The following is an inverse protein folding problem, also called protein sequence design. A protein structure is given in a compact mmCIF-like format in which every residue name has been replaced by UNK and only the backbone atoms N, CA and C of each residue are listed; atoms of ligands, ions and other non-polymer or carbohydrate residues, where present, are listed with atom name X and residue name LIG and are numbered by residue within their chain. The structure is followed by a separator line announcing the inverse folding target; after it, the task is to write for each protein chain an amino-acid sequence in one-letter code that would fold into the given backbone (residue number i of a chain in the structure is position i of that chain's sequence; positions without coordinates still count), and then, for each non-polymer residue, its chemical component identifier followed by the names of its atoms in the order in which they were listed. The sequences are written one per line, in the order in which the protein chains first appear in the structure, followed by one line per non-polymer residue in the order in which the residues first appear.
data_IF_885223012776
#
_entry.id   IF_885223012776
#
_cell.length_a   1.000
_cell.length_b   1.000
_cell.length_c   1.000
_cell.angle_alpha   90.00
_cell.angle_beta   90.00
_cell.angle_gamma   90.00
#
_symmetry.space_group_name_H-M   'P 1'
#
loop_
_entity.id
_entity.type
_entity.pdbx_description
1 polymer ?
#
# COMPACT_ATOMS: atom_id res chain seq x y z
N UNK A 1 -22.46 19.21 -2.50
CA UNK A 1 -20.96 19.01 -2.10
C UNK A 1 -20.15 19.96 -3.47
N UNK A 2 -18.89 20.43 -3.02
CA UNK A 2 -18.25 21.00 -3.85
C UNK A 2 -17.93 20.39 -5.22
N UNK A 3 -17.49 20.89 -6.34
CA UNK A 3 -17.40 20.52 -7.75
C UNK A 3 -16.12 19.91 -7.40
N UNK A 4 -14.95 20.25 -6.92
CA UNK A 4 -14.10 19.60 -6.59
C UNK A 4 -13.70 18.54 -5.46
N UNK A 5 -14.26 18.39 -4.96
CA UNK A 5 -14.35 17.14 -3.85
C UNK A 5 -15.17 16.16 -4.70
N UNK A 6 -16.77 16.17 -5.36
CA UNK A 6 -16.87 15.68 -6.35
C UNK A 6 -16.09 14.91 -7.18
N UNK A 7 -15.38 15.55 -7.71
CA UNK A 7 -14.24 15.21 -8.72
C UNK A 7 -13.01 14.28 -8.33
N UNK A 8 -12.29 14.79 -7.13
CA UNK A 8 -11.40 13.82 -6.42
C UNK A 8 -12.35 12.47 -5.97
N UNK A 9 -13.29 12.41 -5.58
CA UNK A 9 -14.36 11.64 -5.06
C UNK A 9 -14.28 10.57 -6.44
N UNK A 10 -14.36 10.92 -7.62
CA UNK A 10 -14.18 9.89 -8.88
C UNK A 10 -13.19 9.92 -9.15
N UNK A 11 -11.91 10.42 -9.12
CA UNK A 11 -10.87 10.35 -9.76
C UNK A 11 -10.02 9.06 -8.62
N UNK A 12 -10.73 9.35 -7.56
CA UNK A 12 -10.25 8.40 -6.36
C UNK A 12 -10.64 7.09 -6.99
N UNK A 13 -11.76 6.83 -6.72
CA UNK A 13 -12.57 5.67 -7.24
C UNK A 13 -12.22 4.75 -8.72
N UNK A 14 -12.06 5.64 -9.84
CA UNK A 14 -11.64 5.30 -11.50
C UNK A 14 -10.73 4.59 -10.71
N UNK A 15 -9.41 5.05 -10.53
CA UNK A 15 -8.31 4.89 -10.11
C UNK A 15 -8.36 3.51 -9.27
N UNK A 16 -8.83 3.26 -8.14
CA UNK A 16 -9.40 1.99 -7.59
C UNK A 16 -9.85 0.92 -8.07
N UNK A 17 -10.30 1.16 -8.95
CA UNK A 17 -11.60 0.36 -9.57
C UNK A 17 -10.47 -0.21 -10.37
N UNK A 18 -9.80 0.32 -11.29
CA UNK A 18 -8.52 0.50 -12.29
C UNK A 18 -7.25 -1.15 -11.72
N UNK A 19 -7.28 -0.30 -10.21
CA UNK A 19 -6.64 -1.54 -9.77
C UNK A 19 -6.88 -2.65 -9.38
N UNK A 20 -7.98 -3.00 -9.54
CA UNK A 20 -9.10 -4.27 -9.00
C UNK A 20 -8.87 -5.27 -9.84
N UNK A 21 -8.27 -4.53 -10.81
CA UNK A 21 -8.54 -5.32 -12.27
C UNK A 21 -7.22 -5.71 -12.96
N UNK A 22 -5.89 -5.28 -11.79
CA UNK A 22 -4.78 -5.71 -12.15
C UNK A 22 -4.50 -7.08 -11.63
N UNK A 23 -3.62 -8.13 -12.48
CA UNK A 23 -3.62 -9.20 -12.14
C UNK A 23 -2.91 -9.89 -10.85
N UNK A 24 -2.09 -8.82 -10.13
CA UNK A 24 -1.86 -9.03 -8.80
C UNK A 24 -2.93 -9.57 -7.74
N UNK A 25 -4.00 -8.94 -8.34
CA UNK A 25 -4.72 -10.04 -7.43
C UNK A 25 -5.73 -11.21 -8.21
N UNK A 26 -5.25 -11.42 -9.06
CA UNK A 26 -5.44 -13.19 -9.32
C UNK A 26 -5.17 -14.47 -8.45
N UNK A 27 -6.19 -15.01 -8.36
CA UNK A 27 -6.14 -16.48 -7.76
C UNK A 27 -6.62 -16.16 -5.98
N UNK A 28 -7.13 -15.28 -5.57
CA UNK A 28 -7.75 -14.49 -4.64
C UNK A 28 -7.83 -15.27 -3.26
N UNK A 29 -7.36 -16.64 -2.86
CA UNK A 29 -7.39 -17.19 -1.98
C UNK A 29 -6.04 -16.64 -0.78
N UNK A 30 -5.04 -16.87 -1.63
CA UNK A 30 -3.77 -16.69 -0.81
C UNK A 30 -2.87 -15.38 -2.01
N UNK A 31 -2.77 -14.41 -1.71
CA UNK A 31 -2.09 -13.68 -3.04
C UNK A 31 -0.27 -13.25 -2.03
N UNK A 32 -0.02 -13.73 -1.22
CA UNK A 32 1.25 -13.56 -0.45
C UNK A 32 1.39 -14.10 0.59
N UNK A 33 2.63 -15.21 0.83
CA UNK A 33 2.65 -15.77 2.23
C UNK A 33 4.10 -16.81 2.02
N UNK A 34 3.99 -17.68 3.33
CA UNK A 34 4.72 -18.81 3.00
C UNK A 34 4.53 -20.33 3.49
N UNK A 35 4.73 -21.17 2.45
CA UNK A 35 4.52 -22.77 3.21
C UNK A 35 5.92 -23.19 3.98
N UNK A 36 5.14 -23.62 5.10
CA UNK A 36 6.61 -24.51 5.95
C UNK A 36 6.31 -26.06 5.15
N UNK A 37 7.53 -26.61 4.68
CA UNK A 37 7.36 -27.97 4.26
C UNK A 37 8.86 -28.95 5.27
N UNK A 38 8.37 -30.37 5.29
CA UNK A 38 9.31 -31.23 5.57
C UNK A 38 10.15 -31.30 4.31
N UNK A 39 10.99 -31.34 4.20
CA UNK A 39 12.04 -32.13 2.84
C UNK A 39 13.23 -33.09 3.29
N UNK A 40 12.76 -34.90 3.18
CA UNK A 40 13.78 -35.31 4.32
C UNK A 40 13.73 -34.82 5.82
N UNK A 41 14.92 -34.76 6.40
CA UNK A 41 14.85 -34.50 7.65
C UNK A 41 15.59 -32.46 7.80
N UNK A 42 14.75 -32.17 6.69
CA UNK A 42 15.15 -30.52 7.04
C UNK A 42 14.07 -29.75 6.78
N UNK A 43 13.51 -28.70 7.69
CA UNK A 43 12.59 -27.82 7.48
C UNK A 43 13.05 -26.49 6.40
N UNK A 44 11.95 -26.13 5.17
CA UNK A 44 12.06 -25.41 4.71
C UNK A 44 10.76 -24.60 4.17
N UNK A 45 11.40 -23.55 4.17
CA UNK A 45 9.69 -22.25 4.09
C UNK A 45 10.15 -21.99 2.61
N UNK A 46 9.24 -22.45 1.98
CA UNK A 46 9.03 -21.75 0.26
C UNK A 46 7.82 -20.46 0.34
N UNK A 47 8.31 -19.43 -0.13
CA UNK A 47 6.99 -17.89 -0.24
C UNK A 47 6.36 -18.16 -1.27
N UNK A 48 5.47 -17.69 -1.76
CA UNK A 48 4.91 -17.34 -2.97
C UNK A 48 4.50 -15.93 -2.80
N UNK A 49 4.07 -15.13 -3.53
CA UNK A 49 4.25 -13.79 -4.28
C UNK A 49 4.13 -13.47 -5.84
N UNK A 50 2.79 -12.66 -6.11
CA UNK A 50 2.78 -12.00 -7.57
C UNK A 50 4.46 -11.68 -7.94
N UNK A 51 4.72 -11.64 -9.21
CA UNK A 51 5.47 -11.90 -10.12
C UNK A 51 6.32 -10.24 -9.97
N UNK A 52 7.16 -10.00 -10.27
CA UNK A 52 7.83 -8.37 -10.10
C UNK A 52 6.92 -7.96 -11.46
N UNK A 53 6.39 -8.56 -12.61
CA UNK A 53 5.42 -7.57 -13.77
C UNK A 53 4.17 -7.26 -12.87
N UNK A 54 3.56 -8.20 -12.55
CA UNK A 54 1.93 -7.91 -11.53
C UNK A 54 2.30 -6.68 -10.32
N UNK A 55 3.56 -7.06 -9.91
CA UNK A 55 4.20 -6.25 -8.40
C UNK A 55 4.41 -4.39 -9.12
N UNK A 56 4.99 -4.82 -10.18
CA UNK A 56 5.51 -3.24 -11.02
C UNK A 56 4.13 -2.52 -11.71
N UNK A 57 3.44 -3.42 -12.09
CA UNK A 57 2.40 -2.56 -12.81
C UNK A 57 1.56 -1.87 -11.60
N UNK A 58 0.94 -3.01 -10.06
CA UNK A 58 0.74 -2.32 -9.09
C UNK A 58 1.17 -0.88 -8.78
N UNK A 59 2.36 -1.21 -8.55
CA UNK A 59 3.20 0.03 -8.13
C UNK A 59 2.94 1.30 -8.43
N UNK A 60 3.21 1.30 -10.00
CA UNK A 60 2.63 2.17 -11.01
C UNK A 60 1.71 3.16 -10.45
N UNK A 61 0.55 2.24 -10.43
CA UNK A 61 -0.85 2.53 -9.82
C UNK A 61 -1.24 3.17 -8.18
N UNK A 62 -0.21 2.50 -7.67
CA UNK A 62 -0.08 2.73 -6.09
C UNK A 62 0.36 4.42 -6.09
N UNK A 63 1.76 4.47 -6.36
CA UNK A 63 1.90 6.02 -6.37
C UNK A 63 1.35 6.69 -6.25
N UNK A 64 0.28 6.99 -7.41
CA UNK A 64 -0.70 8.19 -7.34
C UNK A 64 -1.55 8.23 -6.14
N UNK A 65 -1.32 7.05 -5.04
CA UNK A 65 -2.28 7.23 -3.85
C UNK A 65 -1.36 7.24 -2.78
N UNK A 66 -0.65 7.26 -2.77
CA UNK A 66 0.80 7.65 -2.30
C UNK A 66 1.83 8.95 -2.31
N UNK A 67 1.60 9.99 -3.35
CA UNK A 67 2.14 11.13 -3.98
C UNK A 67 1.08 11.94 -3.61
N UNK A 68 1.26 13.30 -3.60
CA UNK A 68 0.72 14.24 -3.19
C UNK A 68 0.63 15.23 -4.88
N UNK A 69 0.66 14.52 -6.15
CA UNK A 69 0.79 14.88 -7.26
C UNK A 69 -0.55 15.44 -7.77
N UNK A 70 -1.75 14.44 -7.72
CA UNK A 70 -2.70 14.38 -8.18
C UNK A 70 -3.84 14.66 -7.19
N UNK A 71 -3.65 15.12 -6.25
CA UNK A 71 -5.06 15.31 -4.96
C UNK A 71 -5.65 14.07 -4.47
N UNK A 72 -5.46 12.99 -5.60
CA UNK A 72 -6.02 11.78 -4.81
C UNK A 72 -4.88 10.84 -3.97
N UNK A 73 -3.97 11.70 -3.16
CA UNK A 73 -3.29 11.06 -2.38
C UNK A 73 -4.04 10.69 -0.96
N UNK A 74 -3.54 9.60 -0.30
CA UNK A 74 -4.56 9.10 0.90
C UNK A 74 -4.14 10.51 1.94
N UNK A 75 -3.16 11.06 2.02
CA UNK A 75 -2.70 12.42 2.22
C UNK A 75 -3.79 13.61 2.10
N UNK A 76 -3.80 13.77 0.83
CA UNK A 76 -4.61 14.96 0.12
C UNK A 76 -5.79 14.92 0.38
N UNK A 77 -6.59 13.12 0.42
CA UNK A 77 -8.19 13.40 0.54
C UNK A 77 -8.31 13.66 2.37
N UNK A 78 -7.65 13.82 3.31
CA UNK A 78 -7.74 14.43 4.56
C UNK A 78 -8.34 16.00 4.65
N UNK A 79 -7.97 16.87 3.25
CA UNK A 79 -8.20 18.32 3.06
C UNK A 79 -9.92 18.25 2.48
N UNK A 80 -10.52 17.06 2.34
CA UNK A 80 -11.57 17.03 1.98
C UNK A 80 -12.46 16.80 2.91
N UNK A 81 -12.44 16.39 3.94
CA UNK A 81 -13.24 16.44 5.61
C UNK A 81 -13.26 18.22 5.91
N UNK A 82 -12.98 19.33 5.40
CA UNK A 82 -13.18 20.82 5.73
C UNK A 82 -14.43 20.82 4.23
N UNK A 83 -15.16 20.06 3.63
CA UNK A 83 -16.20 20.53 2.88
C UNK A 83 -17.43 20.27 3.47
N UNK A 84 -18.10 21.29 3.73
CA UNK A 84 -19.51 21.00 4.74
C UNK A 84 -20.88 20.24 3.92
N UNK A 85 -20.53 19.92 3.09
CA UNK A 85 -21.68 18.47 2.46
C UNK A 85 -21.18 17.07 2.31
N UNK A 86 -20.03 17.17 2.69
CA UNK A 86 -19.76 16.08 2.74
C UNK A 86 -20.07 15.16 3.94
N UNK A 87 -20.40 13.85 4.12
CA UNK A 87 -21.05 13.40 5.07
C UNK A 87 -20.24 13.21 6.44
N UNK A 88 -20.77 13.01 7.60
CA UNK A 88 -19.66 12.65 8.86
C UNK A 88 -19.58 11.30 8.73
N UNK A 89 -20.39 10.37 7.97
CA UNK A 89 -20.14 9.14 7.68
C UNK A 89 -18.96 8.86 7.36
N UNK A 90 -18.88 9.08 5.56
CA UNK A 90 -17.37 9.45 4.60
C UNK A 90 -16.76 9.65 5.64
N UNK A 91 -16.69 10.90 6.39
CA UNK A 91 -15.53 12.00 7.27
C UNK A 91 -15.06 10.12 8.13
N UNK A 92 -15.72 10.21 9.03
CA UNK A 92 -15.18 8.76 9.95
C UNK A 92 -15.01 7.71 9.33
N UNK A 93 -15.10 7.01 8.95
CA UNK A 93 -14.80 6.05 7.58
C UNK A 93 -13.80 6.23 7.71
N UNK A 94 -13.29 7.73 6.36
CA UNK A 94 -11.78 8.21 6.32
C UNK A 94 -10.97 7.78 7.67
N UNK A 95 -11.42 8.43 8.40
CA UNK A 95 -10.04 8.86 8.95
C UNK A 95 -9.73 7.49 9.84
N UNK A 96 -10.60 6.23 10.11
CA UNK A 96 -10.59 5.61 10.85
C UNK A 96 -10.04 4.75 9.72
N UNK A 97 -10.09 3.98 8.62
CA UNK A 97 -9.31 3.66 7.70
C UNK A 97 -7.83 4.50 7.44
N UNK A 98 -7.75 5.36 7.41
CA UNK A 98 -6.02 6.10 7.45
C UNK A 98 -5.46 6.20 8.54
N UNK A 99 -6.25 5.98 9.85
CA UNK A 99 -5.78 5.65 11.26
C UNK A 99 -5.00 4.32 11.02
N UNK A 100 -5.70 3.58 11.01
CA UNK A 100 -5.95 1.63 10.93
C UNK A 100 -3.97 1.88 10.31
N UNK A 101 -4.16 2.03 8.86
CA UNK A 101 -3.34 2.44 8.22
C UNK A 101 -2.12 2.55 8.23
N UNK A 102 -2.03 3.89 9.53
CA UNK A 102 -0.89 4.48 9.77
C UNK A 102 -0.27 3.51 10.79
N UNK A 103 -1.33 3.52 11.65
CA UNK A 103 -0.52 2.13 12.96
C UNK A 103 -0.04 1.01 12.15
N UNK A 104 -0.60 0.19 11.34
CA UNK A 104 0.17 -0.50 10.50
C UNK A 104 1.09 -0.34 9.70
N UNK A 105 1.40 0.90 9.12
CA UNK A 105 2.84 0.96 8.38
C UNK A 105 4.01 1.40 9.60
N UNK A 106 3.11 2.42 10.62
CA UNK A 106 4.29 2.45 12.02
C UNK A 106 4.73 0.92 12.88
N UNK A 107 3.88 0.01 12.64
CA UNK A 107 4.48 -1.12 13.03
C UNK A 107 5.60 -1.59 12.68
N UNK A 108 6.36 -2.06 13.90
CA UNK A 108 8.11 -2.51 13.90
C UNK A 108 7.84 -3.80 13.21
N UNK A 109 8.87 -4.26 12.25
CA UNK A 109 9.12 -5.17 11.57
C UNK A 109 10.41 -5.91 12.09
N UNK A 110 11.54 -5.00 12.76
CA UNK A 110 12.25 -5.81 13.13
C UNK A 110 13.29 -4.36 14.11
N UNK A 111 13.99 -5.04 14.76
CA UNK A 111 14.43 -3.92 15.91
C UNK A 111 15.79 -4.57 16.55
N UNK A 112 16.95 -4.37 16.40
CA UNK A 112 18.34 -4.89 16.39
C UNK A 112 19.82 -4.18 16.06
N UNK A 113 20.20 -4.94 16.02
CA UNK A 113 22.11 -3.88 15.47
C UNK A 113 21.84 -2.48 14.52
N UNK A 114 21.01 -3.77 13.54
CA UNK A 114 20.46 -2.59 12.27
C UNK A 114 19.77 -1.35 12.61
N UNK A 115 19.03 -1.11 13.95
CA UNK A 115 18.37 -0.44 14.20
C UNK A 115 17.06 -0.78 14.18
N UNK A 116 16.11 0.10 13.84
CA UNK A 116 14.64 -0.26 14.03
C UNK A 116 14.29 -0.24 12.54
N UNK A 117 13.41 -1.11 11.96
CA UNK A 117 12.66 -1.15 10.78
C UNK A 117 11.26 -1.15 11.14
N UNK A 118 10.49 -0.58 10.21
CA UNK A 118 9.08 -0.19 10.07
C UNK A 118 8.58 -0.80 8.82
N UNK A 119 7.03 -1.19 8.94
CA UNK A 119 6.46 -1.51 7.57
C UNK A 119 6.24 -0.19 6.55
N UNK A 120 6.51 0.96 7.02
CA UNK A 120 6.76 2.31 6.32
C UNK A 120 8.33 2.53 5.37
N UNK A 121 9.17 2.01 6.35
CA UNK A 121 10.60 1.72 6.08
C UNK A 121 10.85 0.85 4.79
N UNK A 122 10.10 -0.55 5.09
CA UNK A 122 10.61 -1.43 3.54
C UNK A 122 9.28 -1.38 3.04
N UNK A 123 8.54 -0.60 3.18
CA UNK A 123 7.70 0.47 1.76
C UNK A 123 8.52 0.94 1.15
N UNK A 124 8.90 2.34 1.84
CA UNK A 124 9.48 3.21 1.16
C UNK A 124 11.14 2.54 0.68
N UNK A 125 11.57 1.53 1.19
CA UNK A 125 12.99 1.09 0.89
C UNK A 125 12.83 -0.12 -0.38
N UNK A 126 11.84 -0.52 -0.43
CA UNK A 126 11.63 -1.36 -1.97
C UNK A 126 10.91 -0.16 -2.80
N UNK A 127 9.94 1.03 -2.80
CA UNK A 127 8.84 1.33 -3.70
C UNK A 127 10.01 2.79 -4.20
N UNK A 128 10.80 3.42 -3.10
CA UNK A 128 11.49 4.52 -3.90
C UNK A 128 13.70 4.26 -3.71
N UNK A 129 13.77 3.06 -2.89
CA UNK A 129 15.05 2.89 -3.18
C UNK A 129 15.20 1.90 -4.10
N UNK A 130 15.03 1.07 -3.96
CA UNK A 130 15.41 -0.59 -5.05
C UNK A 130 14.48 -0.22 -6.57
N UNK A 131 12.92 -0.20 -6.57
CA UNK A 131 12.10 -0.73 -7.69
C UNK A 131 11.97 0.62 -8.86
N UNK A 132 11.22 1.78 -7.87
CA UNK A 132 11.25 2.87 -8.49
C UNK A 132 12.59 4.14 -9.00
N UNK A 133 13.13 4.24 -8.29
CA UNK A 133 14.26 4.96 -7.97
C UNK A 133 15.58 4.46 -7.98
N UNK A 134 16.90 4.47 -8.97
CA UNK A 134 17.81 3.71 -8.98
C UNK A 134 19.00 5.07 -8.75
N UNK A 135 18.67 5.79 -7.13
CA UNK A 135 19.74 6.89 -6.88
C UNK A 135 20.55 6.70 -5.83
N UNK A 136 21.63 6.64 -5.84
CA UNK A 136 22.58 6.01 -4.83
C UNK A 136 22.26 6.96 -3.86
N UNK A 137 22.26 8.06 -3.60
CA UNK A 137 22.08 8.84 -2.10
C UNK A 137 21.18 8.99 -2.04
N UNK A 138 19.96 8.09 -2.57
CA UNK A 138 18.78 8.22 -1.83
C UNK A 138 18.57 7.36 -0.39
N UNK A 139 17.75 8.40 0.76
CA UNK A 139 17.56 7.46 2.22
C UNK A 139 17.32 5.87 1.64
N UNK A 140 15.88 5.85 1.30
CA UNK A 140 15.63 4.42 0.91
C UNK A 140 16.24 3.71 0.02
N UNK A 141 17.46 4.00 -0.64
CA UNK A 141 18.05 3.41 -0.90
C UNK A 141 19.29 2.56 -0.08
N UNK A 142 20.01 3.76 0.70
CA UNK A 142 20.57 3.61 2.13
C UNK A 142 20.52 2.73 2.76
N UNK A 143 19.11 2.37 2.91
CA UNK A 143 18.29 1.69 3.75
C UNK A 143 17.92 0.10 3.07
N UNK A 144 17.86 0.03 1.91
CA UNK A 144 17.83 -1.11 1.33
C UNK A 144 19.17 -1.51 1.88
N UNK A 145 20.59 -1.44 1.02
CA UNK A 145 21.45 -1.62 1.27
C UNK A 145 21.61 -2.35 2.54
N UNK A 146 21.87 -1.12 3.83
CA UNK A 146 22.16 -1.48 5.60
C UNK A 146 21.16 -3.31 5.66
N UNK A 147 20.14 -3.10 5.25
CA UNK A 147 18.52 -4.26 5.65
C UNK A 147 18.90 -5.22 4.72
N UNK A 148 18.92 -5.34 3.84
CA UNK A 148 19.35 -6.67 2.75
C UNK A 148 21.02 -6.66 2.12
N UNK A 149 21.53 -7.49 3.16
CA UNK A 149 22.72 -7.83 3.16
C UNK A 149 23.11 -9.04 2.34
N UNK A 150 22.34 -9.86 2.45
CA UNK A 150 22.29 -11.33 1.86
C UNK A 150 20.63 -11.91 1.02
N UNK A 151 20.32 -12.79 0.74
CA UNK A 151 19.55 -13.56 -0.17
C UNK A 151 18.13 -13.85 0.60
N UNK A 152 18.63 -14.46 1.99
CA UNK A 152 17.05 -14.54 3.02
C UNK A 152 16.95 -13.41 3.73
N UNK A 153 17.61 -12.39 4.03
CA UNK A 153 16.85 -11.05 3.80
C UNK A 153 16.26 -9.77 3.21
N UNK A 154 16.54 -10.60 2.21
CA UNK A 154 15.38 -9.99 0.50
C UNK A 154 14.65 -11.09 0.41
N UNK A 155 14.62 -11.86 0.70
CA UNK A 155 13.16 -12.78 0.68
C UNK A 155 11.85 -12.35 1.70
N UNK A 156 12.73 -12.32 2.65
CA UNK A 156 11.63 -11.73 4.15
C UNK A 156 11.24 -10.60 4.08
N UNK A 157 12.55 -10.25 4.13
CA UNK A 157 11.35 -8.01 3.77
C UNK A 157 10.50 -7.93 2.15
N UNK A 158 10.93 -8.51 1.19
CA UNK A 158 10.22 -8.44 -0.07
C UNK A 158 8.58 -9.23 0.58
N UNK A 159 8.97 -10.26 1.38
CA UNK A 159 7.44 -10.35 1.20
C UNK A 159 6.75 -9.90 2.63
N UNK A 160 7.65 -9.19 3.30
CA UNK A 160 7.00 -8.39 4.06
C UNK A 160 6.28 -7.09 3.48
N UNK A 161 7.32 -6.67 2.17
CA UNK A 161 6.79 -5.78 1.27
C UNK A 161 5.62 -5.79 0.73
N UNK A 162 5.49 -7.01 0.17
CA UNK A 162 4.36 -7.55 -0.58
C UNK A 162 2.75 -7.47 0.84
N UNK A 163 3.68 -7.88 2.16
CA UNK A 163 1.78 -7.80 2.77
C UNK A 163 1.61 -6.42 3.13
N UNK A 164 2.41 -5.52 3.41
CA UNK A 164 2.51 -3.89 3.22
C UNK A 164 1.92 -3.20 1.95
N UNK A 165 1.71 -3.84 0.49
CA UNK A 165 0.99 -3.05 -0.24
C UNK A 165 0.03 -3.88 -0.70
N UNK A 166 -0.55 -5.05 -0.17
CA UNK A 166 -2.42 -5.94 0.36
C UNK A 166 -2.47 -4.61 1.71
N UNK A 167 -2.27 -4.06 2.42
CA UNK A 167 -2.99 -3.51 3.31
C UNK A 167 -3.13 -2.29 3.00
N UNK A 168 -1.85 -1.73 2.16
CA UNK A 168 -2.77 -0.45 0.52
C UNK A 168 -3.90 -0.55 0.10
N UNK A 169 -3.45 -1.44 -0.90
CA UNK A 169 -4.57 -1.96 -1.26
C UNK A 169 -5.92 -2.08 -0.87
N UNK A 170 -6.32 -3.25 0.20
CA UNK A 170 -7.25 -2.57 1.52
C UNK A 170 -7.57 -1.40 1.68
N UNK A 171 -6.86 -0.52 2.12
CA UNK A 171 -7.35 0.88 2.56
C UNK A 171 -7.76 1.60 1.12
N UNK A 172 -7.53 1.15 0.63
CA UNK A 172 -7.78 2.15 -0.72
C UNK A 172 -9.42 1.67 -1.36
N UNK A 173 -9.06 0.42 -1.42
CA UNK A 173 -10.44 0.05 -1.54
C UNK A 173 -11.71 0.13 -0.72
N UNK A 174 -11.44 0.40 0.53
CA UNK A 174 -12.31 0.71 1.46
C UNK A 174 -12.63 1.90 1.13
N UNK A 175 -11.36 3.13 0.82
CA UNK A 175 -12.10 4.37 1.03
C UNK A 175 -12.90 4.43 -0.39
N UNK A 176 -12.54 4.05 -1.45
CA UNK A 176 -13.08 3.43 -2.49
C UNK A 176 -14.92 3.32 -2.92
N UNK A 177 -15.09 2.35 -1.66
CA UNK A 177 -16.21 2.11 -1.39
C UNK A 177 -17.33 2.93 -0.70
N UNK A 178 -16.62 3.97 0.53
CA UNK A 178 -17.00 4.81 1.13
C UNK A 178 -17.22 5.87 0.23
N UNK A 179 -16.21 6.29 -0.94
CA UNK A 179 -16.52 7.65 -1.51
C UNK A 179 -17.73 7.38 -2.69
N UNK A 180 -17.90 5.76 -3.13
CA UNK A 180 -18.85 5.72 -3.89
C UNK A 180 -19.99 5.89 -3.21
N UNK A 181 -20.66 5.39 -1.81
CA UNK A 181 -21.42 5.31 -1.54
C UNK A 181 -21.77 7.47 -1.00
N UNK A 182 -21.24 7.80 -0.70
CA UNK A 182 -21.09 9.18 -0.80
C UNK A 182 -21.67 9.93 -1.97
N UNK A 183 -21.12 9.56 -2.93
CA UNK A 183 -21.32 10.03 -4.47
C UNK A 183 -23.07 9.97 -4.82
N UNK A 184 -23.77 8.45 -4.16
CA UNK A 184 -24.71 8.53 -4.39
C UNK A 184 -25.98 8.83 -4.00
N UNK A 185 -25.44 9.28 -2.66
CA UNK A 185 -25.59 9.64 -1.43
C UNK A 185 -26.70 11.16 -2.21
N UNK A 186 -25.60 12.12 -3.57
CA UNK A 186 -25.43 13.31 -3.78
C UNK A 186 -26.56 13.16 -5.13
N UNK A 187 -26.84 11.99 -5.68
CA UNK A 187 -27.20 11.77 -6.74
C UNK A 187 -28.87 11.37 -7.10
N UNK A 188 -29.03 11.09 -5.51
CA UNK A 188 -30.46 10.86 -5.57
C UNK A 188 -31.22 12.55 -4.51
#
# INVERSE_FOLDING_TARGET
MKSETKKRLKDFIERAEYIRTLSYLEGKDKIVGGEIKKVGDKWQVDFYQPTDEQRDALLLNLRLFLQDKDGISLRKLADLTNDPDLSSKWKDEYEKIRKILNIRLDEIVSHGQKGTLTNRDVLNMFLFGKIAHNNPNDESNKLYQKWITDDTEYEILHNTFHVVLIRLLTAILNISSASKEELQRHNI
#
